data_IF_856838608223
#
_entry.id   IF_856838608223
#
_cell.length_a   1.000
_cell.length_b   1.000
_cell.length_c   1.000
_cell.angle_alpha   90.00
_cell.angle_beta   90.00
_cell.angle_gamma   90.00
#
_symmetry.space_group_name_H-M   'P 1'
#
loop_
_entity.id
_entity.type
_entity.pdbx_description
1 polymer ?
#
# COMPACT_ATOMS: atom_id res chain seq x y z
N UNK A 1 5.08 -6.05 -16.41
CA UNK A 1 3.81 -6.42 -15.73
C UNK A 1 2.80 -5.65 -16.02
N UNK A 2 1.52 -5.70 -17.33
CA UNK A 2 0.76 -4.63 -17.14
C UNK A 2 -0.64 -5.56 -16.68
N UNK A 3 -1.11 -4.67 -15.52
CA UNK A 3 -2.31 -5.67 -14.71
C UNK A 3 -3.59 -5.42 -15.39
N UNK A 4 -4.22 -5.90 -15.55
CA UNK A 4 -5.77 -6.00 -16.22
C UNK A 4 -6.82 -5.39 -15.13
N UNK A 5 -6.82 -3.81 -14.90
CA UNK A 5 -7.31 -3.13 -14.46
C UNK A 5 -8.67 -3.27 -14.47
N UNK A 6 -9.42 -3.87 -15.08
CA UNK A 6 -10.48 -4.14 -15.68
C UNK A 6 -11.50 -5.48 -14.22
N UNK A 7 -10.19 -6.26 -13.71
CA UNK A 7 -10.97 -7.10 -12.52
C UNK A 7 -11.11 -7.06 -11.16
N UNK A 8 -9.87 -5.65 -10.79
CA UNK A 8 -9.68 -5.91 -9.46
C UNK A 8 -10.94 -4.46 -9.15
N UNK A 9 -11.96 -4.71 -7.95
CA UNK A 9 -12.52 -3.74 -7.27
C UNK A 9 -11.36 -2.34 -6.99
N UNK A 10 -11.92 -1.38 -6.89
CA UNK A 10 -11.20 -0.11 -6.50
C UNK A 10 -10.53 -0.07 -5.39
N UNK A 11 -10.89 -1.09 -4.09
CA UNK A 11 -9.84 -0.82 -3.04
C UNK A 11 -8.37 -1.92 -3.02
N UNK A 12 -9.19 -2.66 -3.91
CA UNK A 12 -7.92 -3.62 -4.49
C UNK A 12 -6.93 -2.87 -5.20
N UNK A 13 -7.43 -2.31 -6.50
CA UNK A 13 -6.66 -1.08 -7.63
C UNK A 13 -5.78 -0.21 -6.52
N UNK A 14 -5.99 0.47 -5.13
CA UNK A 14 -5.67 1.23 -4.68
C UNK A 14 -4.47 0.77 -3.65
N UNK A 15 -4.77 -0.58 -2.92
CA UNK A 15 -3.79 -1.48 -2.30
C UNK A 15 -2.83 -1.74 -2.91
N UNK A 16 -3.08 -2.32 -4.34
CA UNK A 16 -1.40 -2.53 -5.27
C UNK A 16 -1.30 -1.45 -5.68
N UNK A 17 -1.98 -0.26 -6.03
CA UNK A 17 -1.00 1.40 -6.76
C UNK A 17 -0.15 1.51 -5.32
N UNK A 18 -0.49 1.23 -3.91
CA UNK A 18 -0.10 1.70 -3.20
C UNK A 18 1.26 1.22 -2.31
N UNK A 19 1.08 -0.41 -2.78
CA UNK A 19 2.39 -1.38 -2.83
C UNK A 19 3.16 -1.16 -3.96
N UNK A 20 2.85 -0.78 -5.25
CA UNK A 20 3.94 -0.69 -6.24
C UNK A 20 4.69 1.02 -6.12
N UNK A 21 3.96 1.77 -5.54
CA UNK A 21 4.58 3.41 -5.16
C UNK A 21 5.67 3.08 -4.21
N UNK A 22 5.63 1.88 -3.12
CA UNK A 22 6.34 1.85 -1.96
C UNK A 22 7.58 1.04 -2.45
N UNK A 23 7.07 0.15 -3.39
CA UNK A 23 8.17 -0.39 -3.90
C UNK A 23 9.25 0.14 -4.36
N UNK A 24 8.60 1.09 -5.83
CA UNK A 24 9.19 2.28 -6.67
C UNK A 24 10.21 2.59 -5.65
N UNK A 25 9.90 3.25 -4.67
CA UNK A 25 10.75 3.88 -3.34
C UNK A 25 11.41 3.58 -3.46
N UNK A 26 11.45 2.30 -2.11
CA UNK A 26 12.59 1.12 -1.90
C UNK A 26 13.89 1.08 -2.80
N UNK A 27 13.27 0.67 -3.99
CA UNK A 27 14.26 0.22 -5.48
C UNK A 27 14.65 1.93 -5.64
N UNK A 28 14.48 3.06 -5.20
CA UNK A 28 15.09 4.34 -5.55
C UNK A 28 16.12 4.90 -4.80
N UNK A 29 16.31 3.79 -3.73
CA UNK A 29 16.36 4.19 -2.35
C UNK A 29 16.47 5.14 -1.38
N UNK A 30 14.86 5.54 -1.45
CA UNK A 30 14.31 6.14 -0.62
C UNK A 30 14.34 6.00 1.13
N UNK A 31 14.49 6.50 1.71
CA UNK A 31 14.59 6.09 3.31
C UNK A 31 13.40 6.33 4.26
N UNK A 32 12.55 7.82 3.47
CA UNK A 32 11.01 8.39 3.79
C UNK A 32 10.37 9.15 2.45
N UNK A 33 9.50 8.09 2.68
CA UNK A 33 8.43 8.49 1.83
C UNK A 33 6.61 8.84 2.63
N UNK A 34 6.39 9.51 1.63
CA UNK A 34 4.59 10.39 2.25
C UNK A 34 3.76 9.74 0.86
N UNK A 35 3.02 8.97 1.07
CA UNK A 35 1.87 8.21 0.40
C UNK A 35 1.09 9.62 0.56
N UNK A 36 0.35 9.96 -1.10
CA UNK A 36 -0.59 10.15 -0.80
C UNK A 36 -1.71 9.49 -1.82
N UNK A 37 -3.31 9.34 -1.60
CA UNK A 37 -3.88 8.22 -2.35
C UNK A 37 -5.49 9.24 -1.80
N UNK A 38 -6.40 9.06 -2.69
CA UNK A 38 -7.68 9.11 -2.71
C UNK A 38 -8.71 8.14 -1.56
N UNK A 39 -8.04 6.55 -1.51
CA UNK A 39 -8.76 5.74 -0.54
C UNK A 39 -8.27 5.80 0.65
N UNK A 40 -8.73 6.81 1.51
CA UNK A 40 -8.43 7.09 3.05
C UNK A 40 -8.96 5.49 3.95
N UNK A 41 -10.16 4.83 3.04
CA UNK A 41 -10.03 3.21 4.09
C UNK A 41 -8.59 2.15 3.58
N UNK A 42 -8.19 2.29 2.56
CA UNK A 42 -7.17 1.58 2.35
C UNK A 42 -5.85 2.46 3.12
N UNK A 43 -5.82 3.54 2.85
CA UNK A 43 -4.18 4.07 3.81
C UNK A 43 -4.22 3.75 5.02
N UNK A 44 -5.58 4.33 6.33
CA UNK A 44 -5.95 3.38 7.25
C UNK A 44 -6.02 2.33 7.07
N UNK A 45 -5.49 1.25 6.78
CA UNK A 45 -6.10 -0.01 7.01
C UNK A 45 -4.62 -0.42 6.74
N UNK A 46 -3.46 -0.20 6.00
CA UNK A 46 -2.24 -0.57 6.00
C UNK A 46 -1.93 0.42 6.94
N UNK A 47 -2.03 1.74 7.91
CA UNK A 47 -1.53 2.10 8.93
C UNK A 47 -1.83 1.86 10.55
N UNK A 48 -2.76 0.33 10.54
CA UNK A 48 -3.71 -0.45 11.18
C UNK A 48 -2.62 -1.01 11.90
N UNK A 49 -1.94 -1.31 13.21
CA UNK A 49 -1.28 -2.41 13.85
C UNK A 49 -2.06 -3.69 13.76
N UNK A 50 -3.49 -3.54 13.69
CA UNK A 50 -4.45 -4.77 13.95
C UNK A 50 -4.65 -5.19 12.53
N UNK A 51 -4.49 -6.83 12.72
CA UNK A 51 -4.90 -7.63 11.77
C UNK A 51 -6.08 -7.22 10.79
N UNK A 52 -5.85 -7.19 9.65
CA UNK A 52 -7.25 -7.21 8.59
C UNK A 52 -7.56 -8.37 8.01
N UNK A 53 -8.90 -8.36 8.50
CA UNK A 53 -10.12 -9.21 7.86
C UNK A 53 -10.58 -8.83 6.72
N UNK A 54 -10.34 -8.27 6.17
CA UNK A 54 -11.34 -7.96 4.37
C UNK A 54 -10.65 -8.79 3.47
N UNK A 55 -11.10 -8.78 2.52
CA UNK A 55 -10.32 -9.89 1.16
C UNK A 55 -9.55 -8.91 0.51
N UNK A 56 -9.17 -8.04 0.99
CA UNK A 56 -8.24 -7.60 0.46
C UNK A 56 -6.77 -7.63 1.69
N UNK A 57 -7.14 -8.39 2.40
CA UNK A 57 -5.96 -8.48 3.71
C UNK A 57 -4.54 -8.71 3.28
N UNK A 58 -3.91 -9.61 2.44
CA UNK A 58 -3.24 -9.78 1.38
C UNK A 58 -2.16 -9.03 0.92
N UNK A 59 -3.01 -7.77 0.15
CA UNK A 59 -2.39 -6.38 -0.01
C UNK A 59 -2.49 -5.61 1.07
N UNK A 60 -3.02 -5.63 1.71
CA UNK A 60 -2.78 -4.77 3.04
C UNK A 60 -1.60 -5.14 3.94
N UNK A 61 -1.49 -5.76 4.31
CA UNK A 61 0.03 -7.18 4.97
C UNK A 61 1.19 -6.68 3.79
N UNK A 62 1.19 -7.28 2.83
CA UNK A 62 2.45 -6.46 1.84
C UNK A 62 2.29 -5.09 1.90
N UNK A 63 1.80 -4.22 2.05
CA UNK A 63 2.07 -2.55 2.23
C UNK A 63 2.38 -2.73 3.27
N UNK A 64 2.21 -2.84 4.74
CA UNK A 64 2.32 -2.34 5.26
C UNK A 64 3.73 -3.36 6.18
N UNK A 65 4.35 -4.59 5.42
CA UNK A 65 5.60 -4.67 5.17
C UNK A 65 6.65 -4.26 4.17
N UNK A 66 6.29 -3.50 3.65
CA UNK A 66 7.01 -2.28 3.04
C UNK A 66 7.32 -1.11 3.47
N UNK A 67 5.92 -0.28 4.08
CA UNK A 67 5.97 0.63 4.87
C UNK A 67 6.93 0.78 6.41
N UNK A 68 6.92 -0.53 6.58
CA UNK A 68 8.20 -0.74 7.73
C UNK A 68 9.48 -0.34 6.99
N UNK A 69 9.86 -0.52 6.34
CA UNK A 69 10.87 -0.27 5.68
C UNK A 69 11.95 1.36 5.52
N UNK A 70 10.61 2.37 5.68
CA UNK A 70 10.89 4.04 6.13
C UNK A 70 10.91 3.71 7.08
N UNK A 71 11.89 5.16 7.81
CA UNK A 71 11.81 5.44 9.02
C UNK A 71 10.56 6.56 9.26
N UNK A 72 9.98 6.91 8.58
CA UNK A 72 8.90 7.96 8.57
C UNK A 72 8.02 7.74 7.73
N UNK A 73 7.57 6.62 7.05
CA UNK A 73 6.07 6.35 6.24
C UNK A 73 4.98 7.32 6.98
N UNK A 74 4.78 8.88 5.83
CA UNK A 74 3.72 9.90 6.27
C UNK A 74 2.66 9.01 5.06
N UNK A 75 1.50 8.98 5.89
CA UNK A 75 -0.37 8.30 4.54
C UNK A 75 -0.86 9.06 5.22
#
# INVERSE_FOLDING_TARGET
MMIDLHILDAFSVEALASIQSLQLALNMGFTMVEVEGDSRTVILRIMKEKEDKSYISAYIVDARFLAKSFLKPIF
#
